data_IF_471620815960
#
_entry.id   IF_471620815960
#
_cell.length_a   1.000
_cell.length_b   1.000
_cell.length_c   1.000
_cell.angle_alpha   90.00
_cell.angle_beta   90.00
_cell.angle_gamma   90.00
#
_symmetry.space_group_name_H-M   'P 1'
#
loop_
_entity.id
_entity.type
_entity.pdbx_description
1 polymer ?
#
# COMPACT_ATOMS: atom_id res chain seq x y z
N UNK A 1 -24.77 -9.05 -41.87
CA UNK A 1 -26.31 -9.13 -41.66
C UNK A 1 -26.65 -10.46 -42.38
N UNK A 2 -27.66 -11.11 -42.40
CA UNK A 2 -28.20 -12.66 -43.41
C UNK A 2 -28.71 -12.14 -45.01
N UNK A 3 -27.65 -11.83 -45.28
CA UNK A 3 -27.83 -11.88 -46.80
C UNK A 3 -27.80 -13.40 -47.61
N UNK A 4 -29.14 -13.70 -48.31
CA UNK A 4 -30.40 -12.71 -49.02
C UNK A 4 -31.34 -12.39 -47.92
N UNK A 5 -31.49 -12.74 -46.90
CA UNK A 5 -32.63 -13.10 -45.83
C UNK A 5 -32.55 -14.17 -45.05
N UNK A 6 -33.53 -14.18 -43.44
CA UNK A 6 -33.10 -15.02 -42.91
C UNK A 6 -33.74 -16.61 -43.15
N UNK A 7 -33.03 -17.49 -42.83
CA UNK A 7 -34.04 -19.08 -43.02
C UNK A 7 -35.00 -18.92 -41.98
N UNK A 8 -35.24 -18.45 -40.92
CA UNK A 8 -35.75 -18.51 -39.93
C UNK A 8 -36.09 -17.27 -38.96
N UNK A 9 -37.29 -17.07 -38.78
CA UNK A 9 -37.38 -16.01 -37.85
C UNK A 9 -37.89 -16.26 -36.44
N UNK A 10 -36.84 -15.93 -35.49
CA UNK A 10 -37.68 -16.51 -34.18
C UNK A 10 -38.09 -15.50 -33.31
N UNK A 11 -39.40 -16.20 -33.08
CA UNK A 11 -40.37 -14.85 -32.02
C UNK A 11 -40.24 -15.45 -30.49
N UNK A 12 -39.64 -14.91 -29.42
CA UNK A 12 -39.37 -15.53 -28.34
C UNK A 12 -40.16 -14.83 -27.58
N UNK A 13 -41.00 -15.52 -26.56
CA UNK A 13 -42.25 -15.56 -25.80
C UNK A 13 -41.86 -16.19 -24.51
N UNK A 14 -42.39 -15.52 -23.03
CA UNK A 14 -42.00 -16.25 -21.80
C UNK A 14 -42.79 -16.30 -21.17
N UNK A 15 -42.74 -17.53 -20.78
CA UNK A 15 -43.86 -18.75 -19.99
C UNK A 15 -44.12 -18.02 -18.67
N UNK A 16 -45.34 -17.70 -17.77
CA UNK A 16 -45.49 -17.18 -17.16
C UNK A 16 -45.86 -15.90 -17.15
N UNK A 17 -45.49 -14.86 -18.07
CA UNK A 17 -46.01 -13.38 -18.45
C UNK A 17 -46.18 -13.05 -19.70
N UNK A 18 -47.48 -12.83 -19.86
CA UNK A 18 -48.32 -12.50 -20.30
C UNK A 18 -48.99 -11.04 -20.36
N UNK A 19 -48.46 -10.23 -19.91
CA UNK A 19 -48.65 -8.64 -19.77
C UNK A 19 -49.43 -7.69 -20.81
N UNK A 20 -50.07 -6.67 -20.25
CA UNK A 20 -50.43 -6.19 -21.78
C UNK A 20 -49.52 -5.61 -22.93
N UNK A 21 -48.00 -5.13 -22.47
CA UNK A 21 -46.88 -4.91 -22.52
C UNK A 21 -46.78 -6.26 -23.95
N UNK A 22 -47.00 -7.33 -23.57
CA UNK A 22 -46.35 -8.38 -24.70
C UNK A 22 -47.77 -8.13 -25.26
N UNK A 23 -48.75 -8.26 -25.08
CA UNK A 23 -49.73 -8.21 -25.89
C UNK A 23 -50.03 -7.20 -27.30
N UNK A 24 -49.25 -6.02 -26.84
CA UNK A 24 -48.93 -4.84 -27.63
C UNK A 24 -47.96 -5.09 -28.65
N UNK A 25 -47.11 -6.23 -27.79
CA UNK A 25 -45.82 -6.69 -29.16
C UNK A 25 -46.32 -7.86 -29.96
N UNK A 26 -47.28 -8.49 -29.39
CA UNK A 26 -47.51 -9.67 -30.41
C UNK A 26 -48.72 -8.55 -31.37
N UNK A 27 -49.77 -7.85 -31.40
CA UNK A 27 -50.34 -6.97 -31.89
C UNK A 27 -49.40 -5.87 -33.01
N UNK A 28 -47.71 -5.70 -32.40
CA UNK A 28 -47.13 -4.64 -33.15
C UNK A 28 -45.80 -5.81 -34.55
N UNK A 29 -45.91 -7.51 -34.26
CA UNK A 29 -45.66 -8.43 -34.71
C UNK A 29 -46.39 -8.91 -35.95
N UNK A 30 -47.84 -8.76 -35.22
CA UNK A 30 -48.61 -9.04 -35.84
C UNK A 30 -49.31 -8.03 -37.54
N UNK A 31 -48.72 -6.94 -37.13
CA UNK A 31 -48.76 -5.99 -37.85
C UNK A 31 -47.44 -5.43 -39.07
N UNK A 32 -46.19 -6.39 -38.58
CA UNK A 32 -45.14 -6.24 -39.36
C UNK A 32 -45.06 -7.12 -39.85
N UNK A 33 -45.12 -8.38 -39.43
CA UNK A 33 -45.16 -9.54 -40.20
C UNK A 33 -46.19 -9.78 -40.66
N UNK A 34 -46.09 -9.45 -41.93
CA UNK A 34 -47.65 -9.97 -43.04
C UNK A 34 -47.42 -10.95 -43.54
N UNK A 35 -48.43 -11.88 -44.35
CA UNK A 35 -48.65 -13.45 -44.26
C UNK A 35 -47.19 -14.06 -44.64
N UNK A 36 -46.70 -13.42 -45.75
CA UNK A 36 -45.31 -14.16 -46.21
C UNK A 36 -44.05 -14.22 -45.02
N UNK A 37 -44.38 -13.26 -44.12
CA UNK A 37 -43.14 -13.14 -42.98
C UNK A 37 -43.60 -14.58 -41.85
N UNK A 38 -44.78 -14.40 -41.61
CA UNK A 38 -45.22 -15.31 -40.74
C UNK A 38 -44.85 -16.74 -41.47
N UNK A 39 -45.08 -16.77 -42.28
CA UNK A 39 -44.78 -18.15 -43.04
C UNK A 39 -43.20 -18.70 -42.99
N UNK A 40 -42.24 -18.12 -42.62
CA UNK A 40 -40.53 -18.05 -42.00
C UNK A 40 -40.36 -17.80 -40.74
N UNK A 41 -41.98 -17.96 -39.46
CA UNK A 41 -41.84 -17.55 -38.09
C UNK A 41 -42.04 -18.84 -37.35
N UNK A 42 -41.19 -18.91 -36.11
CA UNK A 42 -41.50 -19.97 -35.15
C UNK A 42 -41.37 -19.53 -34.14
N UNK A 43 -42.35 -19.55 -33.07
CA UNK A 43 -42.45 -19.34 -32.15
C UNK A 43 -41.56 -19.98 -30.86
N UNK A 44 -41.05 -19.57 -30.13
CA UNK A 44 -40.35 -19.42 -29.14
C UNK A 44 -40.71 -19.48 -27.54
N UNK A 45 -41.17 -20.54 -26.63
CA UNK A 45 -41.29 -20.08 -25.37
C UNK A 45 -40.31 -20.79 -24.33
N UNK A 46 -39.89 -19.37 -24.08
CA UNK A 46 -38.34 -19.44 -22.45
C UNK A 46 -39.11 -19.72 -21.45
N UNK A 47 -38.63 -20.12 -20.69
CA UNK A 47 -38.70 -20.61 -19.29
C UNK A 47 -39.55 -22.00 -19.19
N UNK A 48 -39.43 -22.72 -19.87
CA UNK A 48 -39.70 -24.45 -20.45
C UNK A 48 -39.88 -25.08 -18.60
N UNK A 49 -38.68 -24.89 -18.41
CA UNK A 49 -38.67 -25.53 -16.59
C UNK A 49 -39.69 -24.82 -15.83
N UNK A 50 -40.02 -23.77 -16.34
CA UNK A 50 -41.22 -22.87 -15.21
C UNK A 50 -42.80 -23.68 -15.04
N UNK A 51 -42.70 -25.16 -16.12
CA UNK A 51 -43.82 -25.63 -16.23
C UNK A 51 -44.44 -26.65 -15.12
N UNK A 52 -43.49 -26.65 -14.06
CA UNK A 52 -43.75 -27.31 -12.64
C UNK A 52 -44.29 -29.10 -13.45
N UNK A 53 -43.94 -29.43 -14.08
CA UNK A 53 -44.20 -31.02 -14.29
C UNK A 53 -45.65 -30.78 -15.46
N UNK A 54 -46.26 -30.05 -15.61
CA UNK A 54 -47.11 -29.44 -16.31
C UNK A 54 -46.26 -30.00 -17.99
N UNK A 55 -47.06 -30.68 -18.92
CA UNK A 55 -46.75 -30.65 -20.52
C UNK A 55 -46.57 -29.45 -21.00
N UNK A 56 -45.85 -29.04 -21.51
CA UNK A 56 -46.30 -27.95 -22.99
C UNK A 56 -47.33 -28.01 -23.89
N UNK A 57 -47.83 -28.67 -24.08
CA UNK A 57 -48.73 -29.23 -24.80
C UNK A 57 -50.07 -28.49 -24.22
N UNK A 58 -50.03 -28.99 -22.54
CA UNK A 58 -51.30 -28.84 -22.31
C UNK A 58 -51.20 -27.21 -21.45
N UNK A 59 -50.36 -26.65 -21.61
CA UNK A 59 -49.84 -25.34 -21.10
C UNK A 59 -50.05 -24.39 -22.33
N UNK A 60 -49.93 -24.99 -24.02
CA UNK A 60 -50.49 -23.94 -24.68
C UNK A 60 -51.62 -24.11 -24.52
N UNK A 61 -52.66 -25.10 -24.35
CA UNK A 61 -54.18 -25.46 -25.19
C UNK A 61 -54.58 -24.51 -24.29
N UNK A 62 -53.95 -24.17 -23.09
CA UNK A 62 -55.09 -23.46 -22.10
C UNK A 62 -54.79 -22.31 -22.00
N UNK A 63 -53.83 -21.85 -22.99
CA UNK A 63 -53.91 -20.05 -23.01
C UNK A 63 -55.06 -19.93 -24.00
N UNK A 64 -55.55 -18.48 -23.79
CA UNK A 64 -56.19 -17.59 -24.12
C UNK A 64 -56.52 -17.67 -25.77
N UNK A 65 -57.78 -17.38 -26.19
CA UNK A 65 -57.66 -16.85 -27.47
C UNK A 65 -57.01 -15.79 -28.53
N UNK A 66 -56.33 -14.93 -27.73
CA UNK A 66 -55.36 -14.37 -28.76
C UNK A 66 -53.77 -15.30 -28.81
N UNK A 67 -53.55 -16.08 -28.15
CA UNK A 67 -52.43 -16.72 -28.40
C UNK A 67 -53.09 -18.08 -29.35
N UNK A 68 -54.18 -18.44 -29.02
CA UNK A 68 -54.60 -19.41 -29.84
C UNK A 68 -54.42 -18.60 -31.61
N UNK A 69 -55.12 -17.62 -31.86
CA UNK A 69 -54.81 -17.42 -32.70
C UNK A 69 -53.31 -16.78 -33.35
N UNK A 70 -52.33 -16.85 -32.69
CA UNK A 70 -51.20 -16.74 -33.13
C UNK A 70 -50.56 -17.76 -33.55
N UNK A 71 -51.09 -18.97 -32.41
CA UNK A 71 -50.79 -20.09 -32.80
C UNK A 71 -50.89 -20.54 -34.51
N UNK A 72 -52.30 -20.63 -34.92
CA UNK A 72 -52.56 -20.95 -35.96
C UNK A 72 -52.20 -19.80 -36.79
N UNK A 73 -51.39 -18.29 -36.67
CA UNK A 73 -51.37 -17.56 -37.77
C UNK A 73 -49.70 -18.04 -38.16
N UNK A 74 -49.27 -19.03 -37.25
CA UNK A 74 -47.86 -19.66 -37.73
C UNK A 74 -48.06 -20.96 -38.05
N UNK A 75 -49.04 -21.52 -38.09
CA UNK A 75 -49.08 -23.09 -38.75
C UNK A 75 -48.54 -23.87 -37.64
N UNK A 76 -48.93 -23.25 -35.66
CA UNK A 76 -48.59 -23.77 -34.97
C UNK A 76 -46.87 -24.19 -35.00
N UNK A 77 -46.31 -23.70 -35.27
CA UNK A 77 -44.97 -23.99 -35.19
C UNK A 77 -44.24 -23.19 -34.08
N UNK A 78 -44.63 -24.39 -32.55
CA UNK A 78 -44.01 -23.40 -31.39
C UNK A 78 -42.59 -24.52 -31.28
N UNK A 79 -42.14 -24.05 -30.22
CA UNK A 79 -41.28 -24.94 -29.25
C UNK A 79 -40.67 -24.38 -27.79
N UNK A 80 -41.05 -25.08 -26.92
CA UNK A 80 -40.52 -25.16 -25.95
C UNK A 80 -38.70 -24.86 -25.54
N UNK A 81 -38.35 -23.78 -24.86
CA UNK A 81 -36.66 -23.45 -24.67
C UNK A 81 -36.18 -23.46 -23.18
N UNK A 82 -35.64 -24.10 -23.02
CA UNK A 82 -35.11 -23.94 -21.21
C UNK A 82 -33.30 -23.19 -21.53
N UNK A 83 -33.62 -22.16 -21.41
CA UNK A 83 -32.19 -21.58 -21.58
C UNK A 83 -31.06 -21.62 -20.31
N UNK A 84 -31.80 -22.32 -19.52
CA UNK A 84 -30.88 -22.44 -18.10
C UNK A 84 -29.95 -23.89 -18.66
N UNK A 85 -30.71 -24.79 -18.98
CA UNK A 85 -30.03 -26.43 -19.37
C UNK A 85 -29.01 -26.41 -21.04
N UNK A 86 -27.52 -25.53 -20.64
CA UNK A 86 -26.90 -25.79 -22.11
C UNK A 86 -26.63 -26.80 -22.20
N UNK A 87 -27.01 -28.19 -21.86
CA UNK A 87 -26.31 -29.31 -22.37
C UNK A 87 -27.53 -30.04 -23.12
N UNK A 88 -28.88 -29.61 -22.81
CA UNK A 88 -29.79 -30.23 -23.83
C UNK A 88 -30.12 -29.78 -25.38
N UNK A 89 -28.67 -30.42 -25.56
CA UNK A 89 -28.78 -30.51 -27.37
C UNK A 89 -29.97 -30.42 -28.35
N UNK A 90 -31.41 -31.21 -27.29
CA UNK A 90 -32.15 -31.59 -28.11
C UNK A 90 -32.93 -31.17 -28.79
N UNK A 91 -32.94 -29.72 -27.88
CA UNK A 91 -34.03 -28.84 -27.78
C UNK A 91 -33.64 -27.67 -29.44
N UNK A 92 -31.97 -27.58 -29.56
CA UNK A 92 -31.86 -27.52 -30.87
C UNK A 92 -31.75 -27.85 -32.18
N UNK A 93 -31.94 -29.11 -32.09
CA UNK A 93 -31.96 -30.54 -32.88
C UNK A 93 -33.53 -30.39 -33.15
N UNK A 94 -34.78 -30.20 -32.14
CA UNK A 94 -35.97 -30.18 -32.30
C UNK A 94 -36.35 -28.70 -33.18
N UNK A 95 -35.39 -27.61 -33.12
CA UNK A 95 -35.82 -26.44 -33.46
C UNK A 95 -35.22 -26.08 -35.19
N UNK A 96 -33.98 -26.85 -35.48
CA UNK A 96 -33.06 -27.09 -36.80
C UNK A 96 -34.39 -28.36 -37.47
N UNK A 97 -34.69 -28.84 -36.71
CA UNK A 97 -35.80 -29.89 -37.53
C UNK A 97 -36.70 -29.15 -37.96
N UNK A 98 -37.65 -28.64 -37.37
CA UNK A 98 -38.43 -27.66 -37.56
C UNK A 98 -38.54 -26.56 -38.63
N UNK A 99 -37.11 -25.72 -38.55
CA UNK A 99 -36.88 -25.58 -39.83
C UNK A 99 -36.92 -25.69 -40.97
N UNK A 100 -36.20 -27.35 -40.88
CA UNK A 100 -36.20 -28.17 -42.40
C UNK A 100 -37.45 -28.25 -42.52
N UNK A 101 -38.18 -29.02 -41.65
CA UNK A 101 -39.30 -29.28 -42.44
C UNK A 101 -40.63 -27.70 -42.87
N UNK A 102 -40.60 -26.47 -42.00
CA UNK A 102 -41.05 -25.37 -42.48
C UNK A 102 -40.84 -24.89 -43.93
N UNK A 103 -39.03 -25.43 -44.28
CA UNK A 103 -38.47 -25.16 -45.69
C UNK A 103 -39.03 -26.20 -46.52
N UNK A 104 -39.14 -27.25 -46.31
CA UNK A 104 -39.02 -28.46 -47.21
C UNK A 104 -39.75 -28.30 -48.56
N UNK A 105 -40.76 -27.43 -48.73
CA UNK A 105 -41.48 -27.54 -49.55
C UNK A 105 -41.92 -25.80 -50.26
N UNK A 106 -40.46 -24.78 -49.97
CA UNK A 106 -41.15 -23.68 -50.15
C UNK A 106 -39.88 -23.34 -51.81
N UNK A 107 -40.29 -22.34 -52.48
CA UNK A 107 -39.81 -22.02 -53.44
C UNK A 107 -38.29 -21.15 -53.27
N UNK A 108 -38.66 -20.48 -51.77
CA UNK A 108 -37.42 -19.71 -51.20
C UNK A 108 -37.25 -19.74 -50.15
N UNK A 109 -35.96 -20.82 -50.10
CA UNK A 109 -35.45 -21.35 -48.50
C UNK A 109 -35.12 -20.09 -47.57
N UNK A 110 -35.51 -18.34 -47.76
CA UNK A 110 -35.12 -17.45 -46.88
C UNK A 110 -36.16 -16.53 -47.01
N UNK A 111 -36.77 -15.42 -46.20
CA UNK A 111 -38.01 -14.59 -46.28
C UNK A 111 -36.00 -13.19 -46.58
N UNK A 112 -37.58 -12.28 -47.53
CA UNK A 112 -36.88 -11.10 -48.05
C UNK A 112 -37.91 -10.35 -49.05
N UNK A 113 -38.77 -9.49 -48.18
CA UNK A 113 -39.65 -8.73 -48.90
C UNK A 113 -39.57 -7.30 -48.06
N UNK A 114 -39.80 -6.07 -48.88
CA UNK A 114 -39.69 -4.76 -48.75
C UNK A 114 -39.91 -5.04 -47.34
N UNK A 115 -40.43 -4.93 -46.86
CA UNK A 115 -40.73 -4.58 -45.33
C UNK A 115 -39.76 -5.04 -44.55
N UNK A 116 -38.65 -6.30 -44.66
CA UNK A 116 -38.10 -6.68 -43.88
C UNK A 116 -36.87 -5.61 -44.69
N UNK A 117 -36.57 -5.52 -45.79
CA UNK A 117 -35.18 -4.38 -46.29
C UNK A 117 -35.62 -3.46 -45.29
N UNK A 118 -36.61 -2.66 -45.27
CA UNK A 118 -36.52 -1.40 -44.25
C UNK A 118 -36.56 -1.44 -42.81
N UNK A 119 -37.08 -2.43 -42.19
CA UNK A 119 -36.65 -3.08 -41.04
C UNK A 119 -35.55 -3.04 -40.37
N UNK A 120 -34.86 -4.12 -41.51
CA UNK A 120 -33.14 -4.19 -41.61
C UNK A 120 -32.50 -2.60 -41.90
N UNK A 121 -32.95 -1.98 -42.26
CA UNK A 121 -32.03 -0.46 -42.51
C UNK A 121 -32.60 0.04 -41.50
N UNK A 122 -33.90 0.45 -40.84
CA UNK A 122 -34.43 0.97 -40.07
C UNK A 122 -33.17 0.56 -38.38
N UNK A 123 -33.11 -0.42 -38.37
CA UNK A 123 -32.47 -1.57 -37.15
C UNK A 123 -30.83 -0.56 -37.12
N UNK A 124 -30.58 -1.18 -38.30
CA UNK A 124 -29.10 -0.67 -38.62
C UNK A 124 -28.91 0.65 -37.81
N UNK A 125 -29.84 1.49 -38.54
CA UNK A 125 -29.56 3.04 -38.58
C UNK A 125 -30.09 3.35 -36.83
N UNK A 126 -30.92 2.75 -36.22
CA UNK A 126 -30.50 2.37 -34.72
C UNK A 126 -29.89 2.70 -33.81
N UNK A 127 -29.07 1.57 -34.08
CA UNK A 127 -27.28 0.88 -33.53
C UNK A 127 -26.50 1.30 -34.15
N UNK A 128 -26.31 2.17 -35.33
CA UNK A 128 -25.55 3.19 -35.51
C UNK A 128 -26.04 4.55 -35.09
N UNK A 129 -26.98 5.21 -34.39
CA UNK A 129 -27.69 6.20 -33.77
C UNK A 129 -26.97 5.73 -32.08
N UNK A 130 -27.26 4.73 -31.26
CA UNK A 130 -26.96 4.64 -30.44
C UNK A 130 -25.52 4.44 -29.84
N UNK A 131 -24.30 3.95 -31.11
CA UNK A 131 -23.41 3.75 -30.78
C UNK A 131 -22.69 4.73 -30.95
N UNK A 132 -23.14 5.93 -31.60
CA UNK A 132 -23.09 7.46 -31.55
C UNK A 132 -22.63 8.13 -30.58
N UNK A 133 -23.81 7.77 -29.60
CA UNK A 133 -24.43 7.92 -28.40
C UNK A 133 -23.77 7.84 -27.30
N UNK A 134 -23.15 6.51 -27.67
CA UNK A 134 -22.23 5.77 -26.78
C UNK A 134 -20.83 6.23 -26.20
N UNK A 135 -20.55 6.59 -27.52
CA UNK A 135 -18.89 7.19 -28.08
C UNK A 135 -19.02 8.61 -28.08
N UNK A 136 -19.87 9.30 -27.88
CA UNK A 136 -20.05 10.16 -27.14
C UNK A 136 -20.26 10.92 -25.99
N UNK A 137 -20.91 9.74 -25.37
CA UNK A 137 -20.61 10.32 -23.67
C UNK A 137 -19.25 9.42 -23.21
N UNK A 138 -18.88 8.29 -24.09
CA UNK A 138 -17.33 7.77 -23.67
C UNK A 138 -16.23 8.91 -23.81
N UNK A 139 -16.67 9.70 -24.80
CA UNK A 139 -15.09 10.85 -24.71
C UNK A 139 -15.83 11.53 -24.19
N UNK A 140 -17.03 12.70 -23.79
CA UNK A 140 -17.22 12.96 -22.68
C UNK A 140 -16.55 13.11 -21.70
N UNK A 141 -16.96 11.67 -20.95
CA UNK A 141 -16.35 10.96 -19.66
C UNK A 141 -14.73 10.43 -19.10
N UNK A 142 -14.16 10.32 -20.89
CA UNK A 142 -12.28 10.74 -21.05
C UNK A 142 -12.05 11.90 -20.57
N UNK A 143 -12.53 13.05 -21.53
CA UNK A 143 -12.35 14.67 -21.39
C UNK A 143 -12.60 15.02 -19.75
N UNK A 144 -13.38 14.86 -18.84
CA UNK A 144 -13.82 14.88 -17.78
C UNK A 144 -12.66 14.23 -16.88
N UNK A 145 -12.57 12.71 -16.96
CA UNK A 145 -11.93 12.12 -16.25
C UNK A 145 -10.19 13.17 -16.54
N UNK A 146 -9.46 13.40 -17.72
CA UNK A 146 -8.48 14.08 -18.37
C UNK A 146 -8.51 15.23 -17.36
N UNK A 147 -9.37 16.14 -17.61
CA UNK A 147 -9.77 17.43 -16.69
C UNK A 147 -9.16 17.23 -14.97
N UNK A 148 -10.17 16.44 -14.50
CA UNK A 148 -9.92 16.06 -13.55
C UNK A 148 -8.21 15.42 -13.03
N UNK A 149 -8.06 14.60 -13.80
CA UNK A 149 -6.17 14.10 -13.57
C UNK A 149 -5.75 15.54 -13.96
N UNK A 150 -5.72 16.37 -14.43
CA UNK A 150 -5.15 17.66 -15.18
C UNK A 150 -4.80 18.72 -13.54
N UNK A 151 -5.88 18.51 -13.02
CA UNK A 151 -6.53 19.74 -11.80
C UNK A 151 -5.76 18.78 -10.74
N UNK A 152 -6.62 17.58 -9.99
CA UNK A 152 -5.32 17.01 -9.15
C UNK A 152 -4.26 16.87 -9.16
N UNK A 153 -3.55 16.94 -10.05
CA UNK A 153 -1.83 16.65 -10.67
C UNK A 153 -1.11 18.13 -10.48
N UNK A 154 -1.59 19.03 -10.73
CA UNK A 154 -1.23 20.66 -10.68
C UNK A 154 -1.30 20.51 -8.62
N UNK A 155 -2.86 20.17 -8.26
CA UNK A 155 -3.10 20.67 -7.01
C UNK A 155 -1.39 19.49 -5.85
N UNK A 156 -1.48 18.38 -6.52
CA UNK A 156 -0.48 17.27 -5.58
C UNK A 156 1.25 18.03 -6.05
N UNK A 157 1.24 18.63 -7.14
CA UNK A 157 2.62 18.81 -7.49
C UNK A 157 2.70 20.47 -7.10
N UNK A 158 2.04 20.97 -7.30
CA UNK A 158 1.75 22.33 -5.74
C UNK A 158 2.57 21.77 -4.47
N UNK A 159 1.15 21.32 -3.87
CA UNK A 159 1.96 20.45 -2.23
C UNK A 159 3.09 19.80 -2.38
N UNK A 160 3.43 19.05 -3.50
CA UNK A 160 4.81 18.72 -3.08
C UNK A 160 5.93 20.28 -3.11
N UNK A 161 5.79 20.75 -4.25
CA UNK A 161 6.75 21.98 -4.04
C UNK A 161 6.85 22.73 -2.63
N UNK A 162 5.28 22.90 -1.76
CA UNK A 162 5.53 23.49 -0.55
C UNK A 162 5.53 22.58 0.24
N UNK A 163 5.57 21.71 0.72
CA UNK A 163 6.43 20.21 1.23
C UNK A 163 8.10 20.73 1.41
N UNK A 164 8.71 20.58 0.31
CA UNK A 164 9.64 20.40 -0.22
C UNK A 164 10.36 22.16 0.46
N UNK A 165 9.90 23.09 0.44
CA UNK A 165 10.30 24.19 0.85
C UNK A 165 10.42 24.08 2.27
N UNK A 166 9.29 23.52 2.46
CA UNK A 166 9.28 23.55 4.36
C UNK A 166 10.45 22.24 4.63
N UNK A 167 10.19 21.52 4.19
CA UNK A 167 11.50 20.82 4.33
C UNK A 167 12.76 21.16 4.28
N UNK A 168 12.99 22.12 3.65
CA UNK A 168 14.50 23.07 3.51
C UNK A 168 14.60 24.05 4.42
N UNK A 169 13.29 24.57 4.87
CA UNK A 169 13.55 25.60 5.47
C UNK A 169 13.69 25.27 6.80
N UNK A 170 13.41 23.97 7.49
CA UNK A 170 13.43 23.20 8.38
C UNK A 170 14.89 22.40 8.77
N UNK A 171 15.46 22.23 7.68
CA UNK A 171 16.90 22.11 7.61
C UNK A 171 17.77 23.03 7.92
N UNK A 172 17.27 24.39 6.91
CA UNK A 172 18.13 25.32 7.48
C UNK A 172 18.43 25.61 8.82
N UNK A 173 17.15 25.46 9.64
CA UNK A 173 16.80 25.80 11.03
C UNK A 173 17.66 24.78 12.14
N UNK A 174 17.52 23.74 11.49
CA UNK A 174 18.59 22.30 12.04
C UNK A 174 20.13 22.69 11.76
N UNK A 175 20.15 23.21 10.86
CA UNK A 175 22.00 23.94 10.74
C UNK A 175 22.57 24.51 11.29
N UNK A 176 21.39 26.35 11.54
CA UNK A 176 21.24 27.16 12.47
C UNK A 176 22.07 26.87 13.87
N UNK A 177 21.24 25.62 14.35
CA UNK A 177 20.84 25.00 15.50
C UNK A 177 22.13 24.78 15.80
N UNK A 178 22.64 23.55 14.92
CA UNK A 178 24.06 22.79 15.05
C UNK A 178 25.13 23.67 15.08
N UNK A 179 25.02 24.83 14.40
CA UNK A 179 26.20 25.80 14.10
C UNK A 179 26.55 26.79 15.57
N UNK A 180 25.29 27.22 16.30
CA UNK A 180 25.18 27.60 17.51
C UNK A 180 25.87 26.61 18.61
N UNK A 181 25.28 25.52 18.84
CA UNK A 181 25.89 24.54 19.92
C UNK A 181 26.87 24.36 20.02
N UNK A 182 27.62 23.93 18.17
CA UNK A 182 29.23 23.68 18.11
C UNK A 182 29.75 25.59 18.77
N UNK A 183 29.77 26.09 18.12
CA UNK A 183 30.06 27.56 18.77
C UNK A 183 29.97 27.26 20.37
N UNK A 184 28.65 27.32 20.68
CA UNK A 184 28.89 26.99 22.55
C UNK A 184 30.12 25.89 23.00
N UNK A 185 29.36 24.92 22.59
CA UNK A 185 30.55 23.74 22.50
C UNK A 185 32.46 24.09 22.59
N UNK A 186 32.39 24.92 21.96
CA UNK A 186 33.86 25.47 21.09
C UNK A 186 34.47 26.21 22.30
N UNK A 187 33.51 27.29 23.03
CA UNK A 187 33.91 28.04 23.63
C UNK A 187 33.77 27.38 25.62
N UNK A 188 33.42 26.45 25.78
CA UNK A 188 33.16 25.61 26.97
C UNK A 188 34.19 24.84 26.69
N UNK A 189 34.90 24.39 25.82
CA UNK A 189 36.24 23.58 25.94
C UNK A 189 37.37 24.46 26.51
N UNK A 190 37.08 25.77 25.79
CA UNK A 190 38.50 26.72 26.27
C UNK A 190 37.82 27.36 27.10
N UNK A 191 37.04 27.08 28.06
CA UNK A 191 37.04 27.64 29.60
C UNK A 191 37.33 26.88 30.28
N UNK A 192 37.46 25.00 29.88
CA UNK A 192 37.85 24.29 30.75
C UNK A 192 39.47 23.91 30.55
N UNK A 193 39.48 24.21 29.62
CA UNK A 193 41.58 24.34 29.03
C UNK A 193 41.89 25.08 30.19
N UNK A 194 41.52 26.26 30.04
CA UNK A 194 41.80 27.54 31.05
C UNK A 194 42.01 27.03 32.58
N UNK A 195 40.71 26.74 33.02
CA UNK A 195 41.06 25.99 34.21
C UNK A 195 41.79 24.95 34.27
N UNK A 196 42.23 24.02 33.91
CA UNK A 196 43.06 22.94 33.81
C UNK A 196 44.30 23.31 34.13
N UNK A 197 44.93 24.26 33.13
CA UNK A 197 45.74 24.71 33.46
C UNK A 197 46.17 25.57 34.46
N UNK A 198 45.13 26.04 35.31
CA UNK A 198 45.11 26.46 36.22
C UNK A 198 45.44 25.49 37.51
N UNK A 199 44.99 25.02 37.38
CA UNK A 199 44.88 24.03 38.38
C UNK A 199 46.46 22.95 38.84
N UNK A 200 46.54 22.42 37.32
CA UNK A 200 48.03 21.97 37.03
C UNK A 200 49.74 22.66 37.66
N UNK A 201 49.09 23.73 37.49
CA UNK A 201 50.38 24.90 38.04
C UNK A 201 50.61 24.98 39.14
N UNK A 202 49.20 25.17 40.24
CA UNK A 202 48.98 24.49 41.54
C UNK A 202 49.27 23.26 42.29
N UNK A 203 49.04 22.61 41.37
CA UNK A 203 49.64 21.08 41.84
C UNK A 203 51.05 20.75 41.89
N UNK A 204 51.90 21.32 40.53
CA UNK A 204 53.33 21.38 40.54
C UNK A 204 53.95 22.12 41.43
N UNK A 205 53.53 23.58 41.75
CA UNK A 205 53.50 24.30 42.99
C UNK A 205 53.60 23.47 44.35
N UNK A 206 52.46 23.11 44.74
CA UNK A 206 52.35 21.90 45.77
C UNK A 206 53.53 21.06 45.91
N UNK A 207 53.37 20.14 44.82
CA UNK A 207 55.10 19.09 44.79
C UNK A 207 55.96 19.47 45.08
N UNK A 208 56.49 21.08 44.36
CA UNK A 208 57.72 21.61 44.65
C UNK A 208 57.87 22.08 46.57
N UNK A 209 56.87 22.64 46.95
CA UNK A 209 56.39 23.18 48.02
C UNK A 209 56.86 21.93 49.28
N UNK A 210 56.07 20.82 48.77
CA UNK A 210 56.14 19.81 49.68
C UNK A 210 58.09 19.00 49.25
N UNK A 211 58.26 18.69 48.26
CA UNK A 211 59.81 18.27 48.09
C UNK A 211 60.76 19.39 49.14
N UNK A 212 61.00 20.56 48.42
CA UNK A 212 61.43 21.62 49.12
C UNK A 212 61.32 21.42 51.18
N UNK A 213 59.84 20.95 51.28
CA UNK A 213 59.81 20.41 52.64
C UNK A 213 60.17 19.34 53.22
N UNK A 214 60.20 18.28 52.46
CA UNK A 214 61.09 17.17 52.55
C UNK A 214 62.73 17.47 52.32
N UNK A 215 63.35 18.05 51.81
CA UNK A 215 64.84 18.41 52.13
C UNK A 215 65.18 19.29 52.91
N UNK A 216 64.15 20.52 53.39
CA UNK A 216 64.70 20.94 54.52
C UNK A 216 64.70 19.86 55.42
N UNK A 217 63.63 19.37 56.00
CA UNK A 217 63.43 18.40 57.21
C UNK A 217 64.53 17.39 57.49
N UNK A 218 65.09 16.35 56.16
CA UNK A 218 66.48 16.02 55.63
C UNK A 218 67.33 16.56 56.21
N UNK A 219 67.90 17.76 55.83
CA UNK A 219 68.59 18.75 56.19
C UNK A 219 68.68 18.66 57.56
N UNK A 220 67.72 19.02 58.13
CA UNK A 220 67.65 19.30 59.90
C UNK A 220 67.95 17.99 60.69
N UNK A 221 67.44 16.81 60.22
CA UNK A 221 67.52 15.65 60.57
C UNK A 221 69.18 15.34 60.74
N UNK A 222 69.83 15.82 59.10
CA UNK A 222 71.32 15.11 59.35
C UNK A 222 72.03 16.34 60.02
N UNK A 223 71.85 17.82 60.70
CA UNK A 223 72.56 18.24 61.13
C UNK A 223 72.07 17.57 62.74
N UNK A 224 70.95 17.48 63.32
CA UNK A 224 70.65 17.47 64.55
C UNK A 224 71.73 15.43 64.44
N UNK A 225 71.64 15.32 63.55
CA UNK A 225 72.22 13.53 63.57
C UNK A 225 73.49 14.17 63.70
N UNK A 226 74.18 15.12 63.20
CA UNK A 226 75.62 15.25 63.49
C UNK A 226 76.28 15.64 64.92
N UNK A 227 75.21 16.63 65.29
CA UNK A 227 75.50 17.09 66.79
C UNK A 227 75.11 16.03 67.69
N UNK A 228 74.24 15.17 67.69
CA UNK A 228 74.32 13.85 68.66
C UNK A 228 75.42 13.29 68.91
N UNK A 229 76.09 13.16 67.33
CA UNK A 229 77.04 11.96 67.40
C UNK A 229 78.43 13.00 68.24
N UNK A 230 78.35 14.39 67.86
CA UNK A 230 79.57 15.02 68.43
C UNK A 230 79.13 15.15 70.17
N UNK A 231 78.47 15.10 70.88
CA UNK A 231 77.65 15.15 71.86
C UNK A 231 78.55 13.75 72.61
N UNK A 232 78.01 12.43 71.47
CA UNK A 232 77.99 11.38 71.95
C UNK A 232 79.85 11.13 72.13
N UNK A 233 80.49 11.76 71.09
CA UNK A 233 82.23 11.96 71.02
C UNK A 233 82.67 12.32 72.50
N UNK A 234 82.09 14.07 72.37
CA UNK A 234 82.95 14.38 73.47
C UNK A 234 82.38 13.67 74.90
N UNK A 235 81.45 12.77 75.09
CA UNK A 235 81.07 12.45 76.36
C UNK A 235 81.83 10.75 76.66
N UNK A 236 82.30 10.31 75.57
CA UNK A 236 82.98 9.13 75.59
C UNK A 236 84.44 9.97 75.80
N UNK A 237 85.19 10.84 74.96
CA UNK A 237 86.39 11.58 75.41
C UNK A 237 86.41 11.65 76.95
N UNK A 238 85.42 12.49 77.57
CA UNK A 238 85.40 12.57 78.80
C UNK A 238 85.69 11.79 79.74
N UNK A 239 84.47 10.50 79.78
CA UNK A 239 84.78 9.70 80.48
C UNK A 239 86.18 8.68 80.30
N UNK A 240 86.29 8.39 79.20
CA UNK A 240 88.17 8.01 79.18
C UNK A 240 89.17 9.01 79.68
N UNK A 241 89.02 10.04 79.65
CA UNK A 241 90.20 11.44 80.41
C UNK A 241 89.54 10.91 81.91
N UNK A 242 88.38 10.74 82.75
CA UNK A 242 88.08 10.43 83.75
C UNK A 242 88.80 9.38 84.26
N UNK A 243 88.24 8.43 83.34
CA UNK A 243 88.79 6.85 83.56
C UNK A 243 90.63 6.90 84.20
N UNK A 244 91.22 7.41 83.02
CA UNK A 244 92.17 7.80 83.31
C UNK A 244 93.10 8.66 84.11
N UNK A 245 92.14 9.48 84.68
CA UNK A 245 92.84 9.98 85.69
C UNK A 245 92.58 9.33 87.12
N UNK A 246 91.56 8.74 87.07
CA UNK A 246 91.42 7.75 88.46
C UNK A 246 92.18 7.12 88.82
N UNK A 247 92.58 6.11 87.67
CA UNK A 247 93.72 4.95 87.32
C UNK A 247 95.19 5.63 87.99
N UNK A 248 95.16 7.27 87.17
CA UNK A 248 96.50 7.97 87.72
C UNK A 248 96.48 8.12 89.21
N UNK A 249 95.77 8.75 89.69
CA UNK A 249 95.21 8.75 91.33
C UNK A 249 95.17 7.51 91.99
N UNK A 250 94.61 6.76 91.68
CA UNK A 250 94.74 5.73 92.19
C UNK A 250 95.98 4.79 92.04
N UNK A 251 96.83 4.62 91.29
CA UNK A 251 98.38 4.88 90.91
C UNK A 251 99.40 5.61 92.25
N UNK A 252 98.96 6.85 92.31
CA UNK A 252 99.52 7.44 92.65
C UNK A 252 99.29 7.34 94.37
N UNK A 253 97.67 7.29 94.81
CA UNK A 253 97.31 6.98 96.47
C UNK A 253 98.29 5.52 96.62
N UNK A 254 98.70 4.69 96.00
CA UNK A 254 98.90 3.20 96.34
C UNK A 254 100.73 3.62 96.42
N UNK A 255 101.50 4.73 95.65
CA UNK A 255 102.56 4.97 95.56
C UNK A 255 102.94 5.61 96.91
N UNK A 256 102.18 6.48 97.61
CA UNK A 256 102.24 7.13 98.59
C UNK A 256 102.05 6.16 99.61
N UNK A 257 101.58 5.17 99.96
CA UNK A 257 100.83 4.34 100.74
C UNK A 257 102.14 2.85 101.27
N UNK A 258 103.20 3.06 100.32
CA UNK A 258 104.04 1.14 100.39
C UNK A 258 104.93 2.11 101.42
N UNK A 259 105.04 1.65 102.33
CA UNK A 259 106.50 1.32 103.52
C UNK A 259 107.71 1.67 103.49
#
# INVERSE_FOLDING_TARGET
>A
MSSPGPHAILLVLQIGRFTEEEQRSVELIQNIFQSDAAQYTILIFTYADKLKGQSFQDFISKQGERIQDLLERFDRRVLPFNNEDSEDHGQVANLLEMIDRMLAHREKPYFNNQAFQNMDKALTAFQQEHLEENREHIEREKKRATAKWEVAWTDFSTQMGDKKQEAEEQKRRIERNIKVLSMLASSSVVEVEKQLKVETEKLTQLEREENARKQRENEYREKTDHEIRRVEKEIDDSYYVRARQEAESSSDFLRQNVW
#
